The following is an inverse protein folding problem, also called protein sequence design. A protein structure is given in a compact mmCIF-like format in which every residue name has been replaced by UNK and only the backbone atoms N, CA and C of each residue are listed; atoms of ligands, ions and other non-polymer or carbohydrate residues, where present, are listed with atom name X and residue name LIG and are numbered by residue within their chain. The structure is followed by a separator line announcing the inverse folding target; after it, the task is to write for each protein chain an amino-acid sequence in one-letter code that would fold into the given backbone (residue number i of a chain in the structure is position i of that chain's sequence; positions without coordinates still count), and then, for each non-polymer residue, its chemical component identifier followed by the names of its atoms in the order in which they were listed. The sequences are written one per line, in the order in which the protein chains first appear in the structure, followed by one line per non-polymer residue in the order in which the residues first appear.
data_IF_772853930111
#
_entry.id   IF_772853930111
#
_cell.length_a   1.000
_cell.length_b   1.000
_cell.length_c   1.000
_cell.angle_alpha   90.00
_cell.angle_beta   90.00
_cell.angle_gamma   90.00
#
_symmetry.space_group_name_H-M   'P 1'
#
loop_
_entity.id
_entity.type
_entity.pdbx_description
1 polymer ?
#
# COMPACT_ATOMS: atom_id res chain seq x y z
N UNK A 1 57.19 -22.88 -6.62
CA UNK A 1 56.58 -21.54 -5.56
C UNK A 1 56.08 -20.60 -6.50
N UNK A 2 55.15 -20.78 -8.12
CA UNK A 2 54.83 -19.44 -9.06
C UNK A 2 53.34 -20.00 -9.23
N UNK A 3 52.99 -21.65 -9.24
CA UNK A 3 51.65 -21.80 -9.93
C UNK A 3 50.47 -22.33 -8.83
N UNK A 4 50.93 -21.73 -7.81
CA UNK A 4 49.95 -21.26 -6.83
C UNK A 4 49.40 -19.95 -6.36
N UNK A 5 50.49 -18.74 -6.87
CA UNK A 5 49.48 -17.59 -7.12
C UNK A 5 49.13 -16.81 -8.23
N UNK A 6 48.58 -17.88 -9.03
CA UNK A 6 48.17 -17.49 -10.19
C UNK A 6 46.96 -17.88 -10.19
N UNK A 7 46.25 -19.04 -9.53
CA UNK A 7 45.42 -19.88 -9.50
C UNK A 7 44.19 -18.95 -8.41
N UNK A 8 44.70 -18.22 -7.26
CA UNK A 8 43.94 -17.59 -6.36
C UNK A 8 43.21 -16.29 -6.76
N UNK A 9 43.93 -15.38 -7.91
CA UNK A 9 42.83 -14.60 -8.20
C UNK A 9 42.16 -14.69 -9.23
N UNK A 10 42.80 -15.57 -9.83
CA UNK A 10 41.44 -16.41 -11.18
C UNK A 10 39.94 -17.17 -10.41
N UNK A 11 40.38 -17.66 -9.40
CA UNK A 11 38.85 -18.14 -8.17
C UNK A 11 38.49 -16.93 -7.75
N UNK A 12 39.06 -16.16 -7.00
CA UNK A 12 38.27 -14.50 -6.32
C UNK A 12 37.92 -13.74 -7.55
N UNK A 13 38.45 -13.64 -9.07
CA UNK A 13 37.97 -12.98 -9.44
C UNK A 13 36.33 -13.86 -9.95
N UNK A 14 36.26 -15.01 -10.58
CA UNK A 14 35.36 -15.38 -10.72
C UNK A 14 33.74 -15.90 -10.10
N UNK A 15 33.87 -15.14 -8.56
CA UNK A 15 33.19 -15.04 -8.04
C UNK A 15 32.38 -13.50 -7.22
N UNK A 16 32.80 -12.83 -8.09
CA UNK A 16 32.88 -11.47 -7.94
C UNK A 16 31.65 -10.86 -8.66
N UNK A 17 32.26 -10.89 -9.86
CA UNK A 17 31.01 -10.63 -10.89
C UNK A 17 29.98 -11.16 -10.60
N UNK A 18 29.88 -12.34 -10.98
CA UNK A 18 28.33 -13.21 -11.25
C UNK A 18 27.65 -13.38 -9.81
N UNK A 19 28.42 -13.12 -8.92
CA UNK A 19 27.57 -12.84 -7.63
C UNK A 19 26.69 -11.61 -7.77
N UNK A 20 26.98 -10.55 -7.71
CA UNK A 20 26.74 -9.26 -7.60
C UNK A 20 25.63 -9.02 -8.48
N UNK A 21 25.62 -10.24 -9.45
CA UNK A 21 24.22 -9.87 -10.08
C UNK A 21 23.29 -10.78 -10.65
N UNK A 22 23.64 -12.00 -10.01
CA UNK A 22 22.73 -12.90 -9.23
C UNK A 22 21.99 -12.78 -7.80
N UNK A 23 22.90 -11.72 -7.26
CA UNK A 23 22.46 -11.20 -5.60
C UNK A 23 21.80 -10.35 -5.84
N UNK A 24 21.96 -9.05 -6.90
CA UNK A 24 21.11 -7.84 -7.67
C UNK A 24 20.00 -8.78 -8.22
N UNK A 25 19.79 -10.04 -8.87
CA UNK A 25 18.55 -10.26 -9.22
C UNK A 25 17.79 -10.78 -8.11
N UNK A 26 18.64 -11.35 -7.46
CA UNK A 26 17.67 -11.48 -6.01
C UNK A 26 16.65 -10.56 -5.77
N UNK A 27 17.25 -9.41 -6.08
CA UNK A 27 16.98 -8.45 -5.32
C UNK A 27 15.84 -7.29 -6.22
N UNK A 28 15.81 -7.98 -7.60
CA UNK A 28 14.80 -7.53 -8.47
C UNK A 28 13.14 -7.90 -8.22
N UNK A 29 13.18 -8.98 -7.52
CA UNK A 29 11.95 -9.34 -7.32
C UNK A 29 11.50 -8.33 -5.79
N UNK A 30 11.30 -6.78 -6.10
CA UNK A 30 10.97 -6.37 -5.00
C UNK A 30 8.86 -6.74 -4.56
N UNK A 31 8.63 -6.94 -3.65
CA UNK A 31 6.99 -6.36 -3.73
C UNK A 31 6.57 -4.87 -3.62
N UNK A 32 5.82 -4.42 -4.21
CA UNK A 32 5.24 -3.10 -4.52
C UNK A 32 3.86 -2.89 -4.66
N UNK A 33 3.44 -1.88 -4.48
CA UNK A 33 1.96 -1.20 -5.07
C UNK A 33 2.47 -0.33 -5.93
N UNK A 34 1.93 -0.07 -7.69
CA UNK A 34 1.86 0.66 -8.06
C UNK A 34 0.34 1.08 -8.68
N UNK A 35 0.61 2.69 -9.07
CA UNK A 35 -1.46 3.17 -9.43
C UNK A 35 -1.42 3.90 -10.39
N UNK A 36 -2.50 4.94 -10.73
CA UNK A 36 -2.74 6.28 -10.86
C UNK A 36 -3.61 7.25 -10.14
N UNK A 37 -3.23 8.25 -9.44
CA UNK A 37 -3.97 8.85 -8.59
C UNK A 37 -4.07 9.94 -9.57
N UNK A 38 -5.48 10.33 -9.71
CA UNK A 38 -5.75 12.14 -10.29
C UNK A 38 -4.56 12.24 -11.52
N UNK A 39 -4.59 11.01 -12.39
CA UNK A 39 -3.77 10.91 -13.40
C UNK A 39 -2.37 11.02 -13.01
N UNK A 40 -2.07 11.04 -12.34
CA UNK A 40 -0.85 10.80 -11.28
C UNK A 40 0.02 9.26 -11.50
N UNK A 41 0.89 9.12 -11.61
CA UNK A 41 1.49 7.50 -11.28
C UNK A 41 2.55 7.93 -10.51
N UNK A 42 2.16 6.83 -9.36
CA UNK A 42 2.68 6.69 -8.30
C UNK A 42 2.78 5.29 -7.97
N UNK A 43 4.27 5.10 -7.07
CA UNK A 43 4.89 3.22 -6.84
C UNK A 43 5.30 3.48 -5.71
N UNK A 44 5.29 2.45 -4.75
CA UNK A 44 5.57 2.35 -3.28
C UNK A 44 6.41 1.13 -3.67
N UNK A 45 7.93 0.84 -3.41
CA UNK A 45 8.52 -0.93 -3.02
C UNK A 45 8.67 -1.28 -1.96
N UNK A 46 8.54 -1.98 -1.93
CA UNK A 46 8.79 -2.56 -0.18
C UNK A 46 10.39 -3.24 0.02
N UNK A 47 11.02 -2.43 0.77
CA UNK A 47 12.74 -3.21 0.43
C UNK A 47 12.56 -4.60 1.19
N UNK A 48 13.19 -5.34 0.16
CA UNK A 48 13.89 -6.23 0.36
C UNK A 48 15.58 -6.43 0.90
N UNK A 49 15.70 -5.86 2.31
CA UNK A 49 17.31 -6.08 2.82
C UNK A 49 16.99 -7.38 3.30
N UNK A 50 17.70 -8.16 3.01
CA UNK A 50 18.66 -9.49 3.65
C UNK A 50 18.60 -9.28 4.93
N UNK A 51 18.53 -8.45 5.66
CA UNK A 51 19.29 -8.59 7.04
C UNK A 51 18.71 -7.61 8.33
N UNK A 52 17.63 -6.64 7.37
CA UNK A 52 16.17 -5.83 8.67
C UNK A 52 15.55 -6.39 8.15
N UNK A 53 14.41 -6.71 8.83
CA UNK A 53 13.22 -6.93 8.90
C UNK A 53 12.15 -5.77 8.27
N UNK A 54 11.68 -5.15 7.27
CA UNK A 54 11.16 -3.92 7.16
C UNK A 54 10.29 -3.51 7.90
N UNK A 55 10.66 -2.67 8.59
CA UNK A 55 9.00 -2.22 9.92
C UNK A 55 8.34 -1.30 9.15
N UNK A 56 8.02 -1.04 7.83
CA UNK A 56 7.62 0.52 6.73
C UNK A 56 7.16 -0.64 5.65
N UNK A 57 7.29 -1.70 5.74
CA UNK A 57 6.27 -2.71 4.37
C UNK A 57 5.60 -3.42 4.98
N UNK A 58 3.77 -2.85 5.06
CA UNK A 58 2.28 -3.63 5.69
C UNK A 58 1.77 -4.07 4.10
N UNK A 59 2.40 -5.24 3.18
CA UNK A 59 1.35 -5.95 2.89
C UNK A 59 1.83 -7.32 3.53
N UNK A 60 0.33 -7.60 4.20
CA UNK A 60 0.19 -8.76 4.47
C UNK A 60 -0.85 -10.03 4.62
N UNK A 61 -0.60 -10.82 5.17
CA UNK A 61 -1.99 -11.82 4.52
C UNK A 61 -2.03 -12.61 6.29
N UNK A 62 -2.91 -13.15 6.36
CA UNK A 62 -3.68 -14.66 7.06
C UNK A 62 -4.49 -15.36 6.51
N UNK A 63 -3.97 -17.04 6.69
CA UNK A 63 -4.84 -17.93 6.21
C UNK A 63 -5.25 -18.62 7.68
N UNK A 64 -6.34 -19.15 7.61
CA UNK A 64 -6.85 -19.67 9.41
C UNK A 64 -7.29 -21.01 9.02
N UNK A 65 -6.93 -21.94 9.71
CA UNK A 65 -7.83 -23.23 9.70
C UNK A 65 -9.83 -23.44 9.75
N UNK A 66 -9.92 -22.26 10.31
CA UNK A 66 -11.70 -22.21 10.00
C UNK A 66 -11.64 -21.26 8.47
N UNK A 67 -10.79 -21.31 7.84
CA UNK A 67 -11.03 -20.94 5.98
C UNK A 67 -10.84 -19.34 6.19
N UNK A 68 -10.56 -19.10 7.38
CA UNK A 68 -10.28 -17.05 7.36
C UNK A 68 -9.36 -16.59 6.54
N UNK A 69 -9.52 -15.68 5.67
CA UNK A 69 -8.47 -15.20 4.78
C UNK A 69 -8.74 -13.70 5.22
N UNK A 70 -7.65 -12.95 5.47
CA UNK A 70 -6.71 -11.45 5.10
C UNK A 70 -6.22 -11.40 4.84
N UNK A 71 -6.37 -10.35 4.15
CA UNK A 71 -5.16 -9.28 3.02
C UNK A 71 -4.91 -7.98 3.49
N UNK A 72 -3.69 -7.14 3.89
CA UNK A 72 -4.28 -6.20 3.97
C UNK A 72 -2.65 -5.40 2.90
N UNK A 73 -3.15 -4.26 3.29
CA UNK A 73 -2.08 -3.36 2.41
C UNK A 73 -2.09 -2.06 3.07
N UNK A 74 -0.75 -1.60 3.92
CA UNK A 74 -0.36 0.08 4.27
C UNK A 74 0.81 0.43 3.36
N UNK A 75 1.14 1.60 2.51
CA UNK A 75 1.59 1.74 1.58
C UNK A 75 1.45 3.27 1.29
N UNK A 76 2.74 4.19 1.55
CA UNK A 76 2.98 5.61 1.32
C UNK A 76 3.34 5.47 -0.22
N UNK A 77 2.96 6.41 -1.06
CA UNK A 77 3.05 6.17 -2.33
C UNK A 77 3.96 7.77 -3.01
N UNK A 78 4.29 8.08 -3.85
CA UNK A 78 4.59 9.96 -4.12
C UNK A 78 4.56 9.98 -5.45
N UNK A 79 4.35 10.60 -6.10
CA UNK A 79 4.33 11.05 -7.42
C UNK A 79 5.28 12.01 -7.65
N UNK A 80 6.10 11.82 -8.35
CA UNK A 80 6.71 12.91 -9.11
C UNK A 80 7.13 14.70 -8.43
N UNK A 81 6.11 14.99 -8.72
CA UNK A 81 5.99 16.53 -8.19
C UNK A 81 5.77 16.92 -7.20
N UNK A 82 5.96 15.88 -6.31
CA UNK A 82 5.57 16.38 -4.35
C UNK A 82 4.37 15.52 -4.21
N UNK A 83 3.05 15.07 -4.54
CA UNK A 83 2.46 14.41 -3.90
C UNK A 83 2.42 13.45 -2.67
N UNK A 84 1.98 13.09 -1.78
CA UNK A 84 2.27 12.13 -0.95
C UNK A 84 0.99 11.57 -0.50
N UNK A 85 0.88 10.72 -0.65
CA UNK A 85 -0.56 9.68 -0.51
C UNK A 85 0.15 8.37 0.44
N UNK A 86 -0.85 7.80 1.03
CA UNK A 86 -0.86 5.87 1.55
C UNK A 86 -1.70 5.57 1.48
N UNK A 87 -1.72 4.07 0.92
CA UNK A 87 -3.33 3.44 -0.02
C UNK A 87 -3.32 2.55 1.30
N UNK A 88 -4.38 2.43 1.88
CA UNK A 88 -4.95 1.37 2.97
C UNK A 88 -6.07 0.96 1.63
N UNK A 89 -5.60 -0.79 2.09
CA UNK A 89 -6.29 -1.78 1.19
C UNK A 89 -6.56 -2.88 2.51
N UNK A 90 -7.96 -3.37 2.82
CA UNK A 90 -8.05 -4.54 3.92
C UNK A 90 -8.97 -5.71 3.60
N UNK A 91 -8.89 -6.69 3.50
CA UNK A 91 -9.49 -7.43 2.89
C UNK A 91 -10.06 -8.51 3.73
N UNK A 92 -11.06 -9.53 4.24
CA UNK A 92 -11.39 -10.08 5.16
C UNK A 92 -12.54 -11.00 4.70
N UNK A 93 -12.32 -12.47 4.47
CA UNK A 93 -13.52 -13.25 4.20
C UNK A 93 -13.21 -14.98 4.56
N UNK A 94 -14.36 -15.43 4.45
CA UNK A 94 -14.54 -16.90 4.81
C UNK A 94 -13.74 -17.48 3.08
N UNK A 95 -12.96 -18.38 3.30
CA UNK A 95 -12.69 -18.61 2.08
C UNK A 95 -11.50 -17.95 1.09
N UNK A 96 -11.11 -18.48 0.53
CA UNK A 96 -9.83 -17.88 -0.50
C UNK A 96 -10.68 -17.29 -1.43
N UNK A 97 -9.72 -16.25 -1.41
CA UNK A 97 -10.53 -15.25 -2.68
C UNK A 97 -10.41 -16.11 -4.26
N UNK A 98 -11.39 -16.02 -5.07
CA UNK A 98 -11.36 -16.69 -6.41
C UNK A 98 -10.44 -15.73 -7.34
N UNK A 99 -9.91 -16.67 -8.07
CA UNK A 99 -8.84 -15.69 -9.20
C UNK A 99 -9.34 -14.93 -10.52
N UNK A 100 -9.59 -13.44 -10.16
CA UNK A 100 -10.28 -12.79 -11.74
C UNK A 100 -11.75 -12.24 -11.00
N UNK A 101 -11.76 -12.74 -9.91
CA UNK A 101 -13.29 -12.53 -9.01
C UNK A 101 -12.73 -10.72 -8.57
N UNK A 102 -14.20 -9.68 -9.18
CA UNK A 102 -14.11 -8.82 -8.47
C UNK A 102 -14.74 -8.40 -7.21
N UNK A 103 -13.88 -8.16 -6.42
CA UNK A 103 -14.71 -7.72 -4.62
C UNK A 103 -14.90 -6.33 -4.85
N UNK A 104 -16.10 -6.03 -4.61
CA UNK A 104 -16.53 -4.33 -4.25
C UNK A 104 -16.26 -3.96 -2.85
N UNK A 105 -15.53 -2.83 -2.85
CA UNK A 105 -14.98 -2.19 -1.22
C UNK A 105 -16.30 -1.67 -0.77
N UNK A 106 -16.64 -1.65 0.49
CA UNK A 106 -17.47 -0.88 1.47
C UNK A 106 -17.47 0.70 0.71
N UNK A 107 -18.69 0.80 0.64
CA UNK A 107 -18.98 2.61 0.59
C UNK A 107 -18.98 3.60 1.48
N UNK A 108 -18.93 3.11 2.50
CA UNK A 108 -18.61 3.94 3.79
C UNK A 108 -17.68 3.66 4.75
N UNK A 109 -16.85 4.78 4.60
CA UNK A 109 -15.65 3.78 5.79
C UNK A 109 -15.30 4.77 6.86
N UNK A 110 -15.59 3.99 8.17
CA UNK A 110 -15.67 4.35 9.67
C UNK A 110 -13.82 4.85 10.30
N UNK A 111 -13.60 5.67 9.74
CA UNK A 111 -12.29 6.05 9.99
C UNK A 111 -12.20 6.33 11.82
N UNK A 112 -13.24 6.56 12.48
CA UNK A 112 -13.28 6.44 14.12
C UNK A 112 -12.62 4.93 15.12
N UNK A 113 -12.54 3.87 14.69
CA UNK A 113 -11.89 2.81 15.03
C UNK A 113 -11.30 1.91 14.27
N UNK A 114 -10.98 1.05 15.13
CA UNK A 114 -10.20 -0.26 14.28
C UNK A 114 -11.14 -0.64 12.97
N UNK A 115 -11.24 -0.93 12.17
CA UNK A 115 -12.01 -2.02 11.08
C UNK A 115 -12.67 -2.91 11.53
N UNK A 116 -14.08 -2.78 12.02
CA UNK A 116 -14.63 -4.24 12.72
C UNK A 116 -14.70 -5.61 11.43
N UNK A 117 -14.28 -6.26 11.27
CA UNK A 117 -13.88 -7.26 9.94
C UNK A 117 -16.04 -7.87 9.92
N UNK A 118 -16.31 -8.07 8.85
CA UNK A 118 -17.80 -8.94 8.89
C UNK A 118 -17.27 -9.73 7.64
N UNK A 119 -18.05 -11.02 8.09
CA UNK A 119 -17.58 -12.26 7.46
C UNK A 119 -17.10 -11.93 5.89
N UNK A 120 -17.18 -10.81 5.16
CA UNK A 120 -16.90 -10.44 3.98
C UNK A 120 -16.82 -9.19 3.84
N UNK A 121 -15.74 -8.70 4.02
CA UNK A 121 -15.43 -6.84 4.14
C UNK A 121 -14.29 -6.72 3.32
N UNK A 122 -14.25 -5.86 2.30
CA UNK A 122 -13.47 -5.23 1.42
C UNK A 122 -13.41 -3.40 1.62
N UNK A 123 -12.30 -3.13 2.18
CA UNK A 123 -11.87 -2.23 2.05
C UNK A 123 -10.53 -1.05 1.30
N UNK A 124 -11.18 -0.19 0.76
CA UNK A 124 -10.05 0.53 0.44
C UNK A 124 -9.99 2.11 0.88
N UNK A 125 -8.83 2.71 1.04
CA UNK A 125 -8.95 4.35 1.80
C UNK A 125 -7.59 4.64 1.06
N UNK A 126 -7.81 6.34 1.10
CA UNK A 126 -6.67 6.94 0.74
C UNK A 126 -6.40 8.04 1.59
N UNK A 127 -4.90 8.20 2.13
CA UNK A 127 -5.19 9.03 2.80
C UNK A 127 -3.75 10.06 2.27
N UNK A 128 -3.88 11.85 2.36
CA UNK A 128 -3.71 12.56 1.37
C UNK A 128 -3.02 13.83 2.60
N UNK A 129 -2.00 15.13 2.40
CA UNK A 129 -1.63 15.24 3.35
C UNK A 129 -1.66 17.29 2.43
N UNK A 130 -2.91 17.57 1.93
CA UNK A 130 -2.81 19.02 1.03
C UNK A 130 -2.69 20.08 2.00
N UNK A 131 -2.16 20.75 1.67
CA UNK A 131 -2.13 22.60 2.46
C UNK A 131 -3.66 22.53 2.26
N UNK A 132 -4.65 23.06 3.11
CA UNK A 132 -6.19 23.78 3.95
C UNK A 132 -6.32 25.05 2.33
N UNK A 133 -5.37 25.84 1.92
CA UNK A 133 -5.61 26.53 0.42
C UNK A 133 -5.99 25.80 -0.61
N UNK A 134 -5.55 24.61 -0.98
CA UNK A 134 -5.66 23.65 -1.94
C UNK A 134 -6.86 22.52 -2.01
N UNK A 135 -7.75 22.61 -0.82
CA UNK A 135 -8.68 21.67 -0.79
C UNK A 135 -9.78 22.34 -0.17
N UNK A 136 -9.75 23.75 0.11
CA UNK A 136 -11.18 24.65 0.91
C UNK A 136 -11.28 26.03 0.44
N UNK A 137 -12.40 26.36 0.34
CA UNK A 137 -12.72 27.57 0.37
C UNK A 137 -12.29 28.77 0.91
N UNK A 138 -10.96 29.57 0.82
CA UNK A 138 -10.30 30.37 2.13
C UNK A 138 -11.06 31.36 2.34
N UNK A 139 -11.67 31.04 1.55
CA UNK A 139 -12.70 33.06 2.26
C UNK A 139 -13.93 32.50 3.08
N UNK A 140 -13.68 31.23 3.71
CA UNK A 140 -14.68 30.06 4.58
C UNK A 140 -13.58 29.80 5.96
N UNK A 141 -12.24 30.29 5.76
CA UNK A 141 -11.61 29.74 6.69
C UNK A 141 -11.01 30.87 7.42
N UNK A 142 -10.24 30.63 8.51
CA UNK A 142 -9.48 31.90 8.95
C UNK A 142 -7.90 32.05 8.10
N UNK A 143 -7.41 33.63 8.08
CA UNK A 143 -6.50 33.40 7.27
C UNK A 143 -5.16 33.07 7.76
N UNK A 144 -5.44 32.56 9.54
CA UNK A 144 -3.88 31.93 10.23
C UNK A 144 -4.12 30.68 9.84
N UNK A 145 -4.67 29.90 9.31
CA UNK A 145 -4.58 28.71 9.38
C UNK A 145 -4.67 28.25 7.80
N UNK A 146 -4.60 28.67 6.79
CA UNK A 146 -4.78 28.65 5.24
C UNK A 146 -3.73 28.45 4.92
N UNK A 147 -2.66 28.72 5.21
CA UNK A 147 -1.33 27.55 4.78
C UNK A 147 -1.04 26.38 5.99
N UNK A 148 -2.03 25.93 6.53
CA UNK A 148 -1.69 24.53 7.03
C UNK A 148 -2.02 23.73 6.77
N UNK A 149 -1.05 22.29 6.88
CA UNK A 149 -1.74 21.01 6.42
C UNK A 149 -2.81 20.25 7.21
N UNK A 150 -3.66 19.41 6.44
CA UNK A 150 -4.75 18.53 6.95
C UNK A 150 -4.11 16.98 6.26
N UNK A 151 -4.77 16.08 7.07
CA UNK A 151 -4.46 14.99 6.71
C UNK A 151 -6.05 14.75 6.64
N UNK A 152 -6.51 14.63 4.61
CA UNK A 152 -7.48 14.07 4.89
C UNK A 152 -7.82 11.97 4.42
N UNK A 153 -8.32 12.00 4.51
CA UNK A 153 -8.86 10.01 4.23
C UNK A 153 -10.01 9.88 4.12
N UNK A 154 -10.59 8.68 2.96
CA UNK A 154 -11.68 8.44 2.65
C UNK A 154 -13.06 8.07 3.73
N UNK A 155 -13.76 8.72 3.68
CA UNK A 155 -14.76 8.70 4.16
C UNK A 155 -15.69 7.95 3.51
N UNK A 156 -15.51 7.93 1.81
CA UNK A 156 -16.62 7.30 1.00
C UNK A 156 -15.95 6.71 0.03
N UNK A 157 -16.52 5.67 -0.76
CA UNK A 157 -15.54 4.78 -1.96
C UNK A 157 -17.14 4.98 -2.95
N UNK A 158 -17.21 5.50 -3.87
CA UNK A 158 -18.21 5.76 -4.63
C UNK A 158 -18.49 4.69 -5.76
N UNK A 159 -17.50 3.62 -5.93
CA UNK A 159 -17.19 2.76 -6.78
C UNK A 159 -15.92 2.23 -6.59
N UNK A 160 -15.11 0.99 -6.57
CA UNK A 160 -14.11 0.01 -6.66
C UNK A 160 -14.53 -0.69 -6.14
N UNK A 161 -13.36 -1.85 -6.32
CA UNK A 161 -12.76 -3.52 -6.63
C UNK A 161 -11.65 -3.58 -6.33
N UNK A 162 -10.90 -4.24 -5.41
CA UNK A 162 -10.10 -5.43 -5.72
C UNK A 162 -10.20 -7.14 -6.44
N UNK A 163 -9.48 -6.89 -6.99
CA UNK A 163 -8.96 -8.61 -8.15
C UNK A 163 -7.96 -9.36 -7.92
N UNK A 164 -7.85 -10.83 -7.12
CA UNK A 164 -6.83 -11.43 -6.95
C UNK A 164 -6.47 -12.05 -8.19
N UNK A 165 -5.34 -11.59 -8.17
CA UNK A 165 -4.78 -12.50 -10.10
C UNK A 165 -3.56 -13.97 -9.72
N UNK A 166 -3.09 -13.98 -8.01
CA UNK A 166 -2.05 -14.57 -7.66
C UNK A 166 -2.20 -14.91 -6.20
N UNK A 167 -2.49 -16.59 -5.79
CA UNK A 167 -2.34 -16.25 -4.08
C UNK A 167 -1.68 -17.56 -4.36
N UNK A 168 -0.43 -17.58 -2.93
CA UNK A 168 0.32 -18.78 -2.74
C UNK A 168 0.61 -18.39 -1.59
N UNK A 169 -0.36 -19.34 -0.62
CA UNK A 169 -0.29 -18.56 0.66
C UNK A 169 1.04 -19.61 1.15
N UNK A 170 1.51 -20.49 0.81
CA UNK A 170 2.63 -21.09 1.25
C UNK A 170 4.24 -20.50 0.83
N UNK A 171 4.40 -19.83 -0.62
CA UNK A 171 5.04 -19.07 -0.38
C UNK A 171 4.96 -17.60 -0.37
N UNK A 172 3.83 -17.05 0.55
CA UNK A 172 3.98 -15.81 0.12
C UNK A 172 3.76 -15.33 -0.83
N UNK A 173 2.95 -15.66 -1.47
CA UNK A 173 3.23 -14.71 -2.77
C UNK A 173 1.83 -14.12 -3.36
N UNK A 174 1.19 -13.10 -3.06
CA UNK A 174 -0.05 -12.61 -3.83
C UNK A 174 0.24 -11.70 -4.52
N UNK A 175 -0.83 -11.21 -5.33
CA UNK A 175 -0.73 -9.95 -6.48
C UNK A 175 -2.62 -9.80 -7.05
N UNK A 176 -2.22 -8.28 -7.31
CA UNK A 176 -3.70 -8.39 -7.84
C UNK A 176 -3.85 -7.22 -8.28
N UNK A 177 -5.12 -6.44 -9.12
CA UNK A 177 -5.40 -5.34 -9.76
C UNK A 177 -6.40 -4.47 -8.49
N UNK A 178 -6.59 -3.44 -8.39
CA UNK A 178 -7.40 -2.52 -8.04
C UNK A 178 -8.26 -1.16 -8.16
N UNK A 179 -9.18 -0.67 -8.13
CA UNK A 179 -9.26 0.54 -8.67
C UNK A 179 -10.37 1.48 -7.72
N UNK A 180 -10.82 2.37 -7.44
CA UNK A 180 -11.24 2.97 -6.32
C UNK A 180 -11.35 4.47 -6.76
N UNK A 181 -12.87 5.09 -6.69
CA UNK A 181 -13.15 6.66 -6.57
C UNK A 181 -13.91 6.82 -5.63
N UNK A 182 -13.09 7.90 -4.47
CA UNK A 182 -13.02 8.31 -3.08
C UNK A 182 -13.34 9.73 -3.26
N UNK A 183 -14.20 9.74 -2.18
CA UNK A 183 -14.61 11.33 -1.16
C UNK A 183 -13.95 11.82 0.05
N UNK A 184 -13.41 12.72 0.22
CA UNK A 184 -13.81 12.81 2.11
C UNK A 184 -13.79 14.35 1.99
N UNK A 185 -14.42 14.78 3.42
CA UNK A 185 -14.56 15.82 3.92
C UNK A 185 -14.44 15.81 5.42
N UNK A 186 -13.30 16.85 5.89
CA UNK A 186 -12.65 16.92 7.03
C UNK A 186 -13.78 16.83 8.18
N UNK A 187 -13.85 16.55 9.02
CA UNK A 187 -14.73 16.93 10.73
C UNK A 187 -14.52 17.85 11.59
N UNK A 188 -13.01 18.50 11.37
CA UNK A 188 -12.36 19.25 11.90
C UNK A 188 -12.75 20.54 10.67
N UNK A 189 -12.79 20.31 9.57
CA UNK A 189 -12.56 21.85 8.86
C UNK A 189 -13.57 21.32 7.67
N UNK A 190 -15.18 22.03 7.80
CA UNK A 190 -15.73 20.61 6.77
C UNK A 190 -15.89 21.15 5.76
N UNK A 191 -14.87 22.82 5.33
CA UNK A 191 -15.02 23.20 4.21
C UNK A 191 -13.79 22.63 3.41
N UNK A 192 -12.61 22.04 4.43
CA UNK A 192 -11.82 21.09 3.48
C UNK A 192 -12.05 19.91 2.84
N UNK A 193 -12.07 19.20 1.56
CA UNK A 193 -12.90 18.21 0.99
C UNK A 193 -11.67 17.67 -0.03
N UNK A 194 -11.51 16.31 -0.28
CA UNK A 194 -10.71 15.92 -1.31
C UNK A 194 -11.33 14.71 -2.21
N UNK A 195 -10.81 14.54 -3.42
CA UNK A 195 -11.37 13.62 -4.42
C UNK A 195 -10.36 12.64 -4.77
N UNK A 196 -10.11 11.35 -4.85
CA UNK A 196 -9.78 11.00 -5.41
C UNK A 196 -10.20 10.19 -6.45
N UNK A 197 -9.65 9.70 -7.63
CA UNK A 197 -9.13 8.50 -8.65
C UNK A 197 -8.34 7.51 -8.67
N UNK A 198 -8.49 6.58 -8.22
CA UNK A 198 -7.19 5.72 -8.04
C UNK A 198 -7.67 4.08 -9.13
N UNK A 199 -6.86 4.16 -10.03
CA UNK A 199 -6.78 3.87 -11.49
C UNK A 199 -5.76 2.87 -11.85
N UNK A 200 -5.91 1.87 -12.51
CA UNK A 200 -4.57 0.95 -13.15
C UNK A 200 -3.72 0.87 -12.38
N UNK A 201 -4.78 0.25 -10.42
CA UNK A 201 -3.97 0.21 -9.22
C UNK A 201 -3.38 -1.27 -9.70
N UNK A 202 -2.30 -1.93 -9.18
CA UNK A 202 -1.80 -3.23 -9.23
C UNK A 202 -0.76 -3.20 -7.71
N UNK A 203 -0.90 -4.35 -7.32
CA UNK A 203 -0.10 -4.69 -6.04
C UNK A 203 0.59 -6.03 -6.73
N UNK A 204 1.99 -6.28 -6.21
CA UNK A 204 2.63 -7.87 -6.37
C UNK A 204 3.91 -7.90 -4.91
N UNK A 205 2.72 -8.74 -4.25
CA UNK A 205 4.34 -9.51 -2.89
C UNK A 205 4.79 -10.18 -3.08
N UNK A 206 5.81 -10.87 -2.49
CA UNK A 206 7.01 -11.54 -3.03
C UNK A 206 7.26 -11.93 -0.84
N UNK A 207 7.56 -13.35 -0.50
CA UNK A 207 7.61 -13.47 0.58
C UNK A 207 7.00 -12.35 1.96
N UNK A 208 5.44 -12.24 1.59
CA UNK A 208 4.52 -11.23 2.50
C UNK A 208 4.29 -11.81 3.85
N UNK A 209 4.11 -10.96 4.82
CA UNK A 209 4.21 -11.69 5.76
C UNK A 209 3.03 -12.21 6.04
N UNK A 210 3.32 -13.35 7.09
CA UNK A 210 1.64 -14.38 7.37
C UNK A 210 1.55 -13.94 9.15
N UNK A 211 0.01 -14.07 8.89
CA UNK A 211 -0.02 -14.14 10.48
C UNK A 211 -0.10 -12.65 11.24
N UNK A 212 0.38 -11.82 10.95
CA UNK A 212 -0.07 -10.27 10.90
C UNK A 212 -0.83 -9.40 10.69
N UNK A 213 -1.49 -9.19 11.47
CA UNK A 213 -3.08 -8.43 11.52
C UNK A 213 -2.55 -6.67 11.97
N UNK A 214 -2.58 -6.31 10.65
CA UNK A 214 -2.18 -4.60 10.74
C UNK A 214 -3.86 -4.17 11.02
N UNK A 215 -4.12 -3.56 12.45
CA UNK A 215 -5.19 -2.68 12.46
C UNK A 215 -4.90 -1.11 12.87
N UNK A 216 -4.87 -0.05 11.91
CA UNK A 216 -4.44 0.85 12.16
C UNK A 216 -5.94 1.42 12.78
N UNK A 217 -5.66 1.90 14.21
CA UNK A 217 -7.09 2.48 15.07
C UNK A 217 -7.16 3.64 14.02
N UNK A 218 -8.49 4.13 14.25
CA UNK A 218 -9.05 5.01 13.58
C UNK A 218 -7.88 6.54 12.67
N UNK A 219 -8.11 5.92 11.94
CA UNK A 219 -7.64 7.24 10.80
C UNK A 219 -7.84 8.77 11.06
N UNK A 220 -8.29 9.29 11.70
CA UNK A 220 -8.44 10.80 11.94
C UNK A 220 -7.71 11.54 11.58
N UNK A 221 -8.97 12.74 10.86
CA UNK A 221 -8.23 14.06 10.12
C UNK A 221 -7.66 14.74 11.29
N UNK A 222 -6.23 15.31 11.27
CA UNK A 222 -6.12 16.23 12.16
C UNK A 222 -5.13 17.51 11.22
N UNK A 223 -5.07 18.82 11.31
CA UNK A 223 -4.76 19.80 11.10
C UNK A 223 -3.13 20.01 12.11
N UNK A 224 -2.06 19.85 10.78
CA UNK A 224 -0.73 20.47 10.75
C UNK A 224 -0.17 21.27 11.36
#
# INVERSE_FOLDING_TARGET
MLFYLLIYPLIVCSFTGCKKDVVDSLFKNNSYIECNINGKNVRGEGLRKMFEAPTNFHMNYSYYDDGSFTFNIDKGVNDKEGGNYRIYISVTQKTLPELGERYYFKKQIDNSGPFEFEDKCYIASIEVIPYLYQCSDTTLIPENIRKKKIILKTDVVKEGYIEFTNIDIDKGEISGLFEFETEVTSKRVPQASYKASVTEGKFVGHDIERNRTFYTPGLFDYIL
#
